data_IF_512395557465
#
_entry.id   IF_512395557465
#
_cell.length_a   1.000
_cell.length_b   1.000
_cell.length_c   1.000
_cell.angle_alpha   90.00
_cell.angle_beta   90.00
_cell.angle_gamma   90.00
#
_symmetry.space_group_name_H-M   'P 1'
#
loop_
_entity.id
_entity.type
_entity.pdbx_description
1 polymer ?
#
# COMPACT_ATOMS: atom_id res chain seq x y z
N UNK A 1 -15.12 -9.09 -9.01
CA UNK A 1 -16.19 -8.48 -8.04
C UNK A 1 -16.63 -7.07 -8.42
N UNK A 2 -17.33 -7.47 -9.02
CA UNK A 2 -18.17 -6.53 -9.97
C UNK A 2 -19.83 -5.88 -8.92
N UNK A 3 -19.72 -4.97 -8.09
CA UNK A 3 -20.79 -4.66 -7.19
C UNK A 3 -21.93 -4.35 -8.05
N UNK A 4 -21.64 -4.48 -9.24
CA UNK A 4 -23.11 -4.23 -9.80
C UNK A 4 -23.50 -2.79 -10.12
N UNK A 5 -22.72 -2.00 -9.61
CA UNK A 5 -22.83 -0.57 -9.55
C UNK A 5 -23.51 0.19 -11.04
N UNK A 6 -22.57 -0.26 -12.15
CA UNK A 6 -23.23 0.07 -13.51
C UNK A 6 -22.04 1.42 -14.53
N UNK A 7 -21.67 2.06 -13.50
CA UNK A 7 -20.74 3.52 -13.43
C UNK A 7 -19.53 2.70 -15.08
N UNK A 8 -18.96 1.42 -14.92
CA UNK A 8 -18.28 1.04 -16.37
C UNK A 8 -19.02 1.24 -17.42
N UNK A 9 -20.17 0.85 -17.33
CA UNK A 9 -21.15 1.34 -18.22
C UNK A 9 -21.59 2.15 -19.14
N UNK A 10 -21.97 3.13 -17.96
CA UNK A 10 -22.90 4.26 -18.27
C UNK A 10 -21.72 5.15 -18.97
N UNK A 11 -20.45 5.15 -18.06
CA UNK A 11 -19.13 6.11 -18.54
C UNK A 11 -18.34 5.74 -19.78
N UNK A 12 -18.77 4.45 -20.03
CA UNK A 12 -17.97 3.58 -21.17
C UNK A 12 -18.33 4.81 -22.54
N UNK A 13 -16.37 5.18 -22.77
CA UNK A 13 -17.22 6.92 -24.13
C UNK A 13 -17.56 5.89 -25.21
N UNK A 14 -17.17 4.49 -25.78
CA UNK A 14 -17.82 3.98 -27.02
C UNK A 14 -19.64 3.81 -26.82
N UNK A 15 -20.09 3.23 -25.47
CA UNK A 15 -21.37 3.32 -24.94
C UNK A 15 -22.33 4.32 -25.55
N UNK A 16 -21.72 5.53 -25.18
CA UNK A 16 -22.09 7.16 -24.87
C UNK A 16 -22.00 7.44 -26.62
N UNK A 17 -21.11 7.07 -27.11
CA UNK A 17 -20.91 7.66 -28.73
C UNK A 17 -22.08 6.95 -29.26
N UNK A 18 -22.74 5.95 -29.08
CA UNK A 18 -23.82 5.59 -29.86
C UNK A 18 -23.46 5.51 -31.30
N UNK A 19 -22.16 5.37 -31.59
CA UNK A 19 -22.46 4.96 -33.04
C UNK A 19 -21.50 3.86 -33.74
N UNK A 20 -21.46 3.16 -32.58
CA UNK A 20 -20.63 1.59 -32.51
C UNK A 20 -21.44 0.69 -31.56
N UNK A 21 -21.26 -0.59 -32.05
CA UNK A 21 -22.14 -1.20 -30.96
C UNK A 21 -21.39 -0.88 -29.51
N UNK A 22 -22.01 -1.40 -28.27
CA UNK A 22 -22.18 -0.95 -26.94
C UNK A 22 -20.42 -2.05 -26.80
N UNK A 23 -19.60 -1.55 -26.07
CA UNK A 23 -18.60 -2.01 -25.78
C UNK A 23 -18.01 -2.67 -24.21
N UNK A 24 -19.32 -2.27 -23.36
CA UNK A 24 -19.33 -3.18 -22.14
C UNK A 24 -21.05 -3.34 -22.62
N UNK A 25 -21.53 -4.56 -22.13
CA UNK A 25 -22.94 -5.06 -22.02
C UNK A 25 -23.29 -5.65 -20.48
N UNK A 26 -24.72 -5.71 -20.03
CA UNK A 26 -24.29 -6.53 -18.39
C UNK A 26 -24.67 -8.07 -19.48
N UNK A 27 -24.29 -8.97 -18.46
CA UNK A 27 -24.78 -11.01 -18.79
C UNK A 27 -24.83 -10.81 -17.11
N UNK A 28 -24.97 -12.71 -17.35
CA UNK A 28 -25.52 -13.11 -15.96
C UNK A 28 -23.83 -14.11 -16.10
N UNK A 29 -23.51 -14.32 -15.19
CA UNK A 29 -22.88 -15.39 -14.64
C UNK A 29 -22.88 -16.57 -15.30
N UNK A 30 -24.21 -17.31 -15.36
CA UNK A 30 -24.82 -18.44 -16.11
C UNK A 30 -24.53 -18.55 -17.24
N UNK A 31 -24.80 -17.32 -18.29
CA UNK A 31 -24.56 -16.93 -19.56
C UNK A 31 -23.29 -17.00 -19.83
N UNK A 32 -22.10 -16.53 -19.28
CA UNK A 32 -20.77 -16.07 -19.68
C UNK A 32 -20.46 -17.76 -19.01
N UNK A 33 -20.86 -18.26 -18.23
CA UNK A 33 -20.02 -20.15 -18.26
C UNK A 33 -20.74 -20.77 -19.24
N UNK A 34 -21.94 -20.52 -19.38
CA UNK A 34 -22.63 -21.51 -20.58
C UNK A 34 -21.50 -21.08 -21.92
N UNK A 35 -21.07 -20.22 -22.28
CA UNK A 35 -20.15 -19.73 -23.57
C UNK A 35 -18.83 -19.71 -22.95
N UNK A 36 -18.44 -20.42 -21.68
CA UNK A 36 -17.00 -20.44 -21.89
C UNK A 36 -16.13 -20.09 -20.97
N UNK A 37 -16.42 -18.60 -20.66
CA UNK A 37 -15.78 -17.09 -20.08
C UNK A 37 -14.61 -18.18 -18.96
N UNK A 38 -15.30 -18.79 -18.50
CA UNK A 38 -14.63 -19.79 -17.19
C UNK A 38 -13.05 -19.98 -17.54
N UNK A 39 -12.79 -20.97 -18.86
CA UNK A 39 -11.38 -20.93 -18.64
C UNK A 39 -10.73 -19.38 -19.09
N UNK A 40 -11.26 -18.37 -19.95
CA UNK A 40 -10.77 -17.43 -20.28
C UNK A 40 -10.64 -16.68 -18.39
N UNK A 41 -11.06 -16.85 -17.89
CA UNK A 41 -10.68 -16.45 -16.68
C UNK A 41 -9.73 -17.80 -15.95
N UNK A 42 -9.55 -18.52 -15.59
CA UNK A 42 -8.51 -19.42 -15.46
C UNK A 42 -7.25 -19.11 -16.16
N UNK A 43 -7.64 -18.53 -17.78
CA UNK A 43 -6.20 -18.29 -18.30
C UNK A 43 -5.38 -17.17 -17.53
N UNK A 44 -6.39 -16.27 -17.33
CA UNK A 44 -6.18 -14.78 -16.86
C UNK A 44 -5.63 -15.11 -15.41
N UNK A 45 -5.82 -16.24 -14.63
CA UNK A 45 -5.55 -16.24 -13.09
C UNK A 45 -4.52 -16.54 -13.12
N UNK A 46 -4.26 -18.03 -13.62
CA UNK A 46 -3.21 -19.13 -13.66
C UNK A 46 -2.29 -19.64 -14.64
N UNK A 47 -2.38 -18.92 -15.74
CA UNK A 47 -1.58 -19.26 -17.32
C UNK A 47 -0.71 -18.06 -17.07
N UNK A 48 -0.99 -16.61 -17.07
CA UNK A 48 -0.22 -15.53 -16.97
C UNK A 48 0.72 -15.44 -16.22
N UNK A 49 1.83 -14.72 -16.36
CA UNK A 49 2.79 -14.28 -15.06
C UNK A 49 2.17 -12.79 -14.42
N UNK A 50 2.93 -13.00 -12.69
CA UNK A 50 2.05 -12.02 -12.01
C UNK A 50 2.15 -10.45 -12.34
N UNK A 51 3.72 -10.76 -13.44
CA UNK A 51 3.80 -8.70 -14.01
C UNK A 51 4.42 -9.35 -15.23
N UNK A 52 3.74 -9.32 -16.26
CA UNK A 52 3.40 -8.87 -17.68
C UNK A 52 4.14 -8.34 -18.49
N UNK A 53 4.64 -7.06 -17.76
CA UNK A 53 5.31 -5.87 -18.30
C UNK A 53 6.34 -5.79 -17.73
N UNK A 54 6.90 -6.80 -16.81
CA UNK A 54 8.57 -6.78 -16.03
C UNK A 54 8.55 -5.48 -14.92
N UNK A 55 9.34 -5.73 -14.38
CA UNK A 55 9.66 -4.43 -13.14
C UNK A 55 10.03 -3.29 -13.91
N UNK A 56 10.79 -3.12 -14.72
CA UNK A 56 11.58 -2.02 -15.36
C UNK A 56 10.55 -0.72 -15.76
N UNK A 57 9.35 -0.95 -15.94
CA UNK A 57 8.59 0.21 -16.91
C UNK A 57 6.91 0.55 -16.50
N UNK A 58 7.14 0.60 -14.86
CA UNK A 58 6.41 1.28 -14.04
C UNK A 58 6.57 2.54 -13.92
N UNK A 59 6.11 3.60 -15.00
CA UNK A 59 6.52 4.68 -14.47
C UNK A 59 4.87 5.54 -14.89
N UNK A 60 3.87 4.61 -15.39
CA UNK A 60 2.24 5.00 -15.54
C UNK A 60 1.51 4.45 -14.45
N UNK A 61 0.09 4.92 -14.00
CA UNK A 61 -0.95 4.44 -13.83
C UNK A 61 -1.30 3.36 -14.32
N UNK A 62 -1.44 3.30 -15.43
CA UNK A 62 -1.66 2.55 -16.68
C UNK A 62 -0.65 1.15 -15.99
N UNK A 63 0.85 1.08 -16.63
CA UNK A 63 1.42 0.04 -16.16
C UNK A 63 1.52 -0.59 -15.24
N UNK A 64 1.29 -0.09 -13.81
CA UNK A 64 0.88 -0.24 -12.29
C UNK A 64 -0.01 -1.70 -12.18
N UNK A 65 -1.31 -0.53 -13.04
CA UNK A 65 -2.78 -1.56 -13.11
C UNK A 65 -2.74 -2.73 -14.11
N UNK A 66 -1.44 -3.19 -15.01
CA UNK A 66 -0.78 -3.84 -15.45
C UNK A 66 -0.35 -5.36 -14.83
N UNK A 67 -0.17 -5.68 -13.28
CA UNK A 67 0.59 -6.31 -12.75
C UNK A 67 -0.78 -6.99 -12.10
N UNK A 68 -0.29 -7.98 -10.88
CA UNK A 68 -1.01 -8.67 -10.70
C UNK A 68 -1.64 -8.10 -9.46
N UNK A 69 -3.26 -7.64 -9.45
CA UNK A 69 -3.76 -7.09 -8.20
C UNK A 69 -3.05 -7.51 -6.87
N UNK A 70 -3.25 -7.08 -6.15
CA UNK A 70 -3.05 -7.68 -4.35
C UNK A 70 -4.11 -6.65 -3.52
N UNK A 71 -4.64 -6.13 -4.53
CA UNK A 71 -6.23 -5.00 -3.44
C UNK A 71 -7.54 -5.24 -4.25
N UNK A 72 -8.26 -6.04 -4.82
CA UNK A 72 -9.88 -5.77 -4.90
C UNK A 72 -10.39 -6.10 -4.41
N UNK A 73 -11.98 -5.51 -5.51
CA UNK A 73 -13.52 -6.58 -4.61
C UNK A 73 -13.64 -5.88 -3.09
N UNK A 74 -13.16 -4.73 -2.90
CA UNK A 74 -13.65 -4.15 -1.04
C UNK A 74 -14.26 -3.85 -0.98
N UNK A 75 -15.33 -3.96 -0.37
CA UNK A 75 -16.92 -4.02 0.23
C UNK A 75 -17.32 -1.95 0.26
N UNK A 76 -15.76 -1.19 -0.39
CA UNK A 76 -16.07 -0.12 -0.27
C UNK A 76 -17.54 0.46 -0.69
N UNK A 77 -18.16 1.52 -1.05
CA UNK A 77 -19.12 2.34 -1.69
C UNK A 77 -18.66 1.63 -2.99
N UNK A 78 -19.65 2.11 -3.96
CA UNK A 78 -19.27 2.21 -5.44
C UNK A 78 -18.92 3.73 -6.12
N UNK A 79 -18.13 4.29 -6.69
CA UNK A 79 -17.38 5.04 -6.96
C UNK A 79 -16.60 5.89 -5.78
N UNK A 80 -16.34 5.08 -4.61
CA UNK A 80 -15.39 5.83 -3.47
C UNK A 80 -14.05 6.13 -4.10
N UNK A 81 -14.15 7.76 -3.81
CA UNK A 81 -12.41 7.87 -3.94
C UNK A 81 -11.14 7.43 -3.60
N UNK A 82 -11.16 6.90 -2.07
CA UNK A 82 -10.10 5.92 -1.34
C UNK A 82 -9.85 5.12 -2.48
N UNK A 83 -10.34 4.11 -2.54
CA UNK A 83 -9.89 2.93 -3.29
C UNK A 83 -9.35 3.26 -4.42
N UNK A 84 -9.03 3.91 -5.61
CA UNK A 84 -8.26 4.19 -6.25
C UNK A 84 -6.38 4.06 -5.78
N UNK A 85 -6.35 5.18 -5.03
CA UNK A 85 -5.20 5.34 -3.70
C UNK A 85 -4.24 3.72 -3.39
N UNK A 86 -5.27 3.25 -2.54
CA UNK A 86 -5.07 1.91 -2.44
C UNK A 86 -4.92 1.15 -2.74
N UNK A 87 -5.64 1.23 -4.01
CA UNK A 87 -5.20 -0.24 -5.11
C UNK A 87 -3.96 0.26 -5.81
N UNK A 88 -3.48 1.66 -5.88
CA UNK A 88 -1.77 1.90 -6.67
C UNK A 88 -0.89 1.48 -5.58
N UNK A 89 -0.98 1.81 -4.36
CA UNK A 89 -0.41 1.66 -3.61
C UNK A 89 0.25 -0.06 -3.48
N UNK A 90 -1.21 -0.55 -3.58
CA UNK A 90 -0.72 -2.00 -3.12
C UNK A 90 -0.19 -2.59 -4.28
N UNK A 91 -0.41 -2.05 -5.78
CA UNK A 91 0.12 -2.45 -6.66
C UNK A 91 1.38 -2.19 -6.92
N UNK A 92 1.77 -1.08 -6.84
CA UNK A 92 3.23 -0.67 -6.70
C UNK A 92 4.15 -1.06 -5.45
N UNK A 93 3.51 -1.51 -4.72
CA UNK A 93 4.44 -1.60 -3.56
C UNK A 93 4.36 -3.20 -2.22
N UNK A 94 3.17 -3.66 -3.08
CA UNK A 94 2.04 -4.59 -2.34
C UNK A 94 3.17 -6.15 -1.66
N UNK A 95 3.98 -6.43 -2.42
CA UNK A 95 5.02 -7.75 -2.28
C UNK A 95 5.53 -7.21 -0.87
N UNK A 96 5.80 -6.14 -0.22
CA UNK A 96 6.75 -5.61 0.22
C UNK A 96 5.95 -4.57 1.45
N UNK A 97 4.58 -4.40 1.34
CA UNK A 97 4.35 -3.46 1.92
C UNK A 97 3.37 -3.95 3.27
N UNK A 98 3.97 -3.03 4.70
CA UNK A 98 3.63 -3.08 5.31
C UNK A 98 2.04 -2.26 5.88
N UNK A 99 0.89 -2.29 6.28
CA UNK A 99 -0.34 -1.27 6.63
C UNK A 99 -0.37 -1.36 7.53
N UNK A 100 -0.20 0.21 8.55
CA UNK A 100 -1.03 0.56 9.84
C UNK A 100 -2.32 0.89 9.29
N UNK A 101 -3.32 0.65 9.43
CA UNK A 101 -4.80 1.71 9.05
C UNK A 101 -5.52 1.54 10.02
N UNK A 102 -5.87 3.14 10.23
CA UNK A 102 -6.59 4.02 10.84
C UNK A 102 -8.01 3.65 11.29
N UNK A 103 -8.75 3.21 12.24
CA UNK A 103 -10.41 2.64 12.41
C UNK A 103 -10.90 3.83 10.94
N UNK A 104 -11.41 3.07 9.91
CA UNK A 104 -12.38 4.37 9.57
C UNK A 104 -12.85 3.60 8.18
N UNK A 105 -13.00 4.54 7.13
CA UNK A 105 -13.84 3.84 5.84
C UNK A 105 -12.92 2.58 5.28
N UNK A 106 -11.77 3.16 5.31
CA UNK A 106 -10.73 2.31 4.49
C UNK A 106 -10.18 1.20 5.50
N UNK A 107 -9.88 1.39 7.02
CA UNK A 107 -10.00 -0.09 7.42
C UNK A 107 -11.17 -1.25 7.54
N UNK A 108 -12.60 -0.85 7.37
CA UNK A 108 -13.72 -0.85 7.11
C UNK A 108 -14.41 -1.84 6.09
N UNK A 109 -13.57 -1.34 4.87
CA UNK A 109 -13.45 -2.32 3.38
C UNK A 109 -12.27 -2.99 3.46
N UNK A 110 -11.15 -2.86 4.18
CA UNK A 110 -9.81 -3.40 3.70
C UNK A 110 -10.21 -4.67 5.10
N UNK A 111 -10.68 -4.58 5.66
CA UNK A 111 -10.98 -6.01 6.84
C UNK A 111 -12.46 -6.09 7.31
N UNK A 112 -13.33 -6.19 6.06
CA UNK A 112 -14.51 -6.72 6.15
C UNK A 112 -14.60 -8.06 6.24
N UNK A 113 -15.27 -9.18 6.73
CA UNK A 113 -14.97 -10.83 6.54
C UNK A 113 -16.66 -11.07 5.58
N UNK A 114 -16.55 -11.82 4.63
CA UNK A 114 -15.63 -12.35 4.14
C UNK A 114 -14.63 -11.97 2.98
N UNK A 115 -14.84 -10.57 3.17
CA UNK A 115 -14.77 -9.89 1.38
C UNK A 115 -13.12 -9.17 1.68
N UNK A 116 -12.26 -9.48 2.27
CA UNK A 116 -11.09 -8.83 2.56
C UNK A 116 -10.34 -8.89 1.56
N UNK A 117 -9.82 -7.32 0.56
CA UNK A 117 -9.70 -7.23 -0.43
C UNK A 117 -8.24 -7.37 -0.82
N UNK A 118 -7.35 -7.56 0.35
CA UNK A 118 -6.13 -7.60 0.38
C UNK A 118 -6.03 -9.29 -0.20
N UNK A 119 -4.74 -9.39 -0.66
CA UNK A 119 -4.54 -11.01 -1.86
C UNK A 119 -2.95 -11.36 -1.76
N UNK A 120 -2.37 -12.31 -1.91
CA UNK A 120 -0.93 -12.59 -2.09
C UNK A 120 -0.49 -13.01 -3.94
N UNK A 121 0.57 -12.98 -4.38
CA UNK A 121 1.08 -12.93 -5.66
C UNK A 121 1.08 -14.84 -5.30
N UNK A 122 1.80 -15.16 -6.89
CA UNK A 122 1.86 -16.95 -6.71
C UNK A 122 3.14 -17.18 -6.15
N UNK A 123 4.23 -16.29 -5.52
CA UNK A 123 5.18 -16.58 -4.60
C UNK A 123 4.51 -16.38 -2.93
N UNK A 124 3.40 -16.26 -2.46
CA UNK A 124 3.08 -16.51 -1.19
C UNK A 124 3.33 -14.79 -0.78
N UNK A 125 3.67 -13.87 -1.83
CA UNK A 125 3.78 -12.34 -0.71
C UNK A 125 2.50 -11.80 -1.44
N UNK A 126 2.26 -10.64 -0.51
CA UNK A 126 1.26 -9.67 -0.58
C UNK A 126 1.75 -8.86 0.73
N UNK A 127 0.60 -7.69 1.02
CA UNK A 127 0.74 -6.68 1.53
C UNK A 127 0.19 -7.52 3.22
N UNK A 128 0.77 -7.09 4.00
CA UNK A 128 0.47 -7.32 5.58
C UNK A 128 -0.34 -6.24 5.60
N UNK A 129 -1.56 -6.47 6.48
CA UNK A 129 -2.49 -5.12 6.79
C UNK A 129 -2.88 -5.77 8.05
N UNK A 130 -2.70 -4.74 9.01
CA UNK A 130 -3.58 -4.68 10.61
C UNK A 130 -4.14 -3.13 10.57
N UNK A 131 -5.08 -2.79 11.39
CA UNK A 131 -5.80 -1.93 11.78
C UNK A 131 -5.30 -1.94 13.11
N UNK A 132 -5.37 -0.24 13.78
CA UNK A 132 -5.42 0.46 14.96
C UNK A 132 -6.69 0.46 15.26
N UNK A 133 -6.37 1.40 16.16
CA UNK A 133 -7.39 2.17 17.39
C UNK A 133 -7.40 3.80 15.78
N UNK A 134 -8.84 4.24 16.49
CA UNK A 134 -9.07 6.00 15.49
C UNK A 134 -7.60 6.59 16.07
N UNK A 135 -7.47 6.48 17.51
CA UNK A 135 -6.61 8.04 17.60
C UNK A 135 -5.06 7.54 17.86
N UNK A 136 -4.83 5.75 17.52
CA UNK A 136 -3.31 5.91 17.65
C UNK A 136 -2.47 5.21 16.83
N UNK A 137 -2.99 4.88 15.23
CA UNK A 137 -2.40 4.30 14.16
C UNK A 137 -1.31 4.89 13.83
N UNK A 138 -0.96 6.40 14.46
CA UNK A 138 0.24 6.62 13.43
C UNK A 138 1.53 6.04 14.62
N UNK A 139 1.47 5.88 15.60
CA UNK A 139 2.03 5.27 16.55
C UNK A 139 2.07 3.90 16.37
N UNK A 140 1.19 3.20 16.08
CA UNK A 140 1.04 1.88 15.93
C UNK A 140 1.85 1.62 14.23
N UNK A 141 1.95 1.95 13.28
CA UNK A 141 2.45 2.00 12.21
C UNK A 141 4.31 2.76 12.34
N UNK A 142 4.40 3.46 13.61
CA UNK A 142 5.82 3.93 13.87
C UNK A 142 6.40 2.57 14.47
N UNK A 143 5.18 2.07 15.57
CA UNK A 143 6.37 0.55 15.84
C UNK A 143 6.27 -0.43 14.87
N UNK A 144 5.40 -0.43 13.91
CA UNK A 144 5.91 -1.79 12.60
C UNK A 144 7.35 -1.08 12.12
N UNK A 145 7.81 0.32 11.81
CA UNK A 145 8.80 0.51 11.31
C UNK A 145 9.86 -0.07 12.47
N UNK A 146 9.97 0.34 13.63
CA UNK A 146 10.91 0.03 14.39
C UNK A 146 11.27 -1.41 14.63
N UNK A 147 10.18 -2.29 14.65
CA UNK A 147 10.20 -3.96 14.49
C UNK A 147 10.85 -4.24 13.31
N UNK A 148 10.36 -3.55 12.33
CA UNK A 148 11.66 -4.65 10.87
C UNK A 148 13.18 -3.28 10.95
N UNK A 149 13.11 -2.17 11.94
CA UNK A 149 14.27 -1.80 11.93
C UNK A 149 15.10 -2.71 12.95
N UNK A 150 14.70 -3.32 14.22
CA UNK A 150 15.25 -3.95 14.98
C UNK A 150 15.73 -5.43 14.04
N UNK A 151 14.42 -5.68 13.85
CA UNK A 151 14.80 -7.42 12.90
C UNK A 151 15.63 -7.10 11.75
N UNK A 152 15.77 -6.38 10.99
CA UNK A 152 16.85 -5.87 10.35
C UNK A 152 18.53 -6.02 10.96
N UNK A 153 18.68 -5.44 12.31
CA UNK A 153 19.25 -4.96 12.75
C UNK A 153 19.86 -6.36 13.37
N UNK A 154 18.94 -6.97 13.84
CA UNK A 154 19.78 -8.48 14.29
C UNK A 154 19.90 -9.27 13.52
N UNK A 155 19.17 -9.18 11.97
CA UNK A 155 19.69 -9.93 10.94
C UNK A 155 20.97 -10.03 10.22
N UNK A 156 21.28 -8.52 10.37
CA UNK A 156 22.90 -8.31 10.18
C UNK A 156 23.70 -9.16 11.13
N UNK A 157 23.72 -8.53 12.28
CA UNK A 157 24.40 -9.05 12.77
C UNK A 157 24.54 -10.88 12.90
N UNK A 158 23.40 -11.45 13.10
CA UNK A 158 23.37 -12.68 12.75
C UNK A 158 24.28 -13.64 11.64
N UNK A 159 23.90 -12.81 10.59
CA UNK A 159 24.53 -13.12 9.66
C UNK A 159 26.38 -12.76 9.30
N UNK A 160 26.37 -11.66 10.25
CA UNK A 160 28.18 -11.47 10.43
C UNK A 160 28.86 -12.23 11.17
N UNK A 161 28.08 -12.99 12.48
CA UNK A 161 28.29 -14.15 13.11
C UNK A 161 28.74 -15.29 12.23
N UNK A 162 27.88 -15.43 11.31
CA UNK A 162 28.30 -16.69 10.51
C UNK A 162 29.58 -16.47 9.46
N UNK A 163 29.59 -15.35 9.09
CA UNK A 163 30.57 -14.68 8.05
C UNK A 163 31.91 -15.03 8.77
N UNK A 164 32.06 -14.92 9.96
CA UNK A 164 33.46 -15.34 10.44
C UNK A 164 33.50 -15.70 10.85
N UNK A 165 32.83 -16.73 11.35
CA UNK A 165 32.79 -18.46 11.66
C UNK A 165 33.72 -19.32 10.03
N UNK A 166 34.92 -19.99 10.59
CA UNK A 166 35.65 -20.78 9.83
C UNK A 166 34.54 -21.84 9.82
N UNK A 167 33.78 -22.19 10.00
CA UNK A 167 32.99 -23.51 10.28
C UNK A 167 31.70 -23.67 9.31
N UNK A 168 31.41 -22.08 8.69
CA UNK A 168 30.53 -21.96 7.58
C UNK A 168 31.05 -22.34 6.26
N UNK A 169 30.29 -23.26 5.41
CA UNK A 169 30.72 -23.21 3.88
C UNK A 169 30.88 -21.88 3.24
N UNK A 170 31.75 -22.65 2.78
CA UNK A 170 31.85 -20.97 1.18
C UNK A 170 30.92 -20.92 0.66
N UNK A 171 29.92 -21.98 0.49
CA UNK A 171 28.76 -21.27 -0.60
C UNK A 171 27.85 -20.59 -0.03
N UNK A 172 27.68 -21.23 1.29
CA UNK A 172 26.96 -20.44 2.18
C UNK A 172 27.18 -18.26 2.47
N UNK A 173 28.61 -18.32 2.65
CA UNK A 173 29.06 -17.31 2.90
C UNK A 173 29.20 -16.35 1.64
N UNK A 174 29.57 -17.14 0.65
CA UNK A 174 29.37 -15.98 -0.89
C UNK A 174 27.79 -15.58 -0.86
N UNK A 175 26.83 -16.64 -0.78
CA UNK A 175 25.45 -16.41 -0.52
C UNK A 175 24.97 -15.20 -0.04
N UNK A 176 25.18 -15.39 1.20
CA UNK A 176 25.12 -14.18 2.12
C UNK A 176 25.37 -13.23 1.97
N UNK A 177 26.91 -13.19 1.61
CA UNK A 177 27.61 -11.71 0.71
C UNK A 177 27.16 -11.32 0.12
N UNK A 178 26.32 -11.76 -0.94
CA UNK A 178 25.78 -11.25 -2.15
C UNK A 178 24.19 -10.74 -1.68
N UNK A 179 23.76 -11.19 -0.77
CA UNK A 179 22.46 -11.05 -0.19
C UNK A 179 22.97 -9.17 0.74
N UNK A 180 24.04 -9.48 1.72
CA UNK A 180 24.26 -8.40 2.23
C UNK A 180 25.36 -6.98 1.21
N UNK A 181 26.09 -7.11 0.23
CA UNK A 181 25.86 -6.30 -0.96
C UNK A 181 24.82 -5.98 -1.58
N UNK A 182 23.89 -5.84 -1.13
CA UNK A 182 22.44 -5.11 -1.47
C UNK A 182 21.41 -4.71 -0.38
N UNK A 183 22.32 -4.47 0.76
CA UNK A 183 21.25 -4.54 1.84
C UNK A 183 20.46 -2.96 1.74
N UNK A 184 21.11 -1.77 1.10
CA UNK A 184 20.76 -0.56 1.52
C UNK A 184 19.62 -0.46 0.20
N UNK A 185 20.20 -1.06 -0.78
CA UNK A 185 19.00 -1.28 -2.04
C UNK A 185 18.29 -2.59 -2.08
N UNK A 186 17.65 -3.02 -1.41
CA UNK A 186 17.62 -4.46 -1.10
C UNK A 186 16.28 -4.68 -1.87
N UNK A 187 15.38 -4.32 -2.70
CA UNK A 187 13.71 -4.26 -3.74
C UNK A 187 14.39 -3.78 -5.11
N UNK A 188 15.48 -4.35 -5.48
CA UNK A 188 16.30 -4.22 -7.05
C UNK A 188 15.79 -5.68 -7.15
N UNK A 189 15.63 -5.79 -8.69
CA UNK A 189 15.88 -7.29 -9.01
C UNK A 189 17.08 -7.99 -9.02
N UNK A 190 18.02 -7.79 -8.78
CA UNK A 190 19.38 -8.23 -8.65
C UNK A 190 19.61 -8.35 -7.30
N UNK A 191 19.08 -7.55 -6.52
CA UNK A 191 18.91 -7.49 -4.54
C UNK A 191 17.87 -8.89 -4.55
N UNK A 192 16.61 -9.15 -5.12
CA UNK A 192 15.69 -10.14 -4.85
C UNK A 192 16.00 -11.60 -5.42
N UNK A 193 17.13 -11.65 -6.76
CA UNK A 193 17.87 -12.68 -6.46
C UNK A 193 18.47 -13.19 -6.07
N UNK A 194 19.39 -12.31 -5.61
CA UNK A 194 20.88 -12.44 -4.41
C UNK A 194 20.12 -12.93 -3.06
N UNK A 195 18.96 -12.43 -2.66
CA UNK A 195 17.99 -12.55 -1.07
C UNK A 195 17.80 -14.12 -1.55
N UNK A 196 17.26 -14.24 -3.15
CA UNK A 196 16.47 -15.86 -3.09
C UNK A 196 17.64 -16.84 -2.67
N UNK A 197 18.90 -16.58 -3.39
CA UNK A 197 20.01 -17.46 -3.45
C UNK A 197 20.46 -17.50 -2.28
N UNK A 198 20.64 -16.89 -0.95
CA UNK A 198 20.87 -16.72 0.42
C UNK A 198 20.16 -17.71 0.84
N UNK A 199 18.76 -17.56 0.83
CA UNK A 199 17.43 -18.31 1.55
C UNK A 199 17.81 -19.82 1.23
N UNK A 200 18.21 -19.91 0.07
CA UNK A 200 18.36 -21.26 -0.78
C UNK A 200 19.62 -21.81 -0.10
N UNK A 201 20.92 -21.40 0.01
CA UNK A 201 21.54 -21.80 0.89
C UNK A 201 21.55 -21.65 2.35
N UNK A 202 20.72 -21.17 3.05
CA UNK A 202 20.48 -21.24 4.34
C UNK A 202 19.36 -22.75 4.77
N UNK A 203 18.48 -22.57 3.69
CA UNK A 203 17.75 -23.58 3.70
C UNK A 203 18.86 -25.00 3.75
N UNK A 204 19.58 -25.04 2.95
CA UNK A 204 20.62 -26.84 2.39
C UNK A 204 21.62 -26.30 3.85
N UNK A 205 22.05 -25.58 4.30
CA UNK A 205 23.36 -25.33 5.66
C UNK A 205 22.31 -26.33 6.54
N UNK A 206 21.22 -26.27 6.47
CA UNK A 206 20.26 -26.32 7.89
C UNK A 206 19.62 -27.91 8.05
N UNK A 207 19.88 -28.53 6.95
CA UNK A 207 19.82 -29.94 6.67
C UNK A 207 21.09 -30.72 7.28
N UNK A 208 22.11 -29.94 7.47
CA UNK A 208 23.39 -30.66 7.94
C UNK A 208 23.71 -29.69 9.45
N UNK A 209 23.47 -29.14 9.60
CA UNK A 209 23.79 -27.73 10.98
C UNK A 209 22.38 -27.62 11.83
N UNK A 210 22.23 -27.68 12.82
CA UNK A 210 21.73 -27.51 14.25
C UNK A 210 22.01 -26.12 14.85
N UNK A 211 23.20 -25.30 13.98
CA UNK A 211 23.23 -24.45 14.39
C UNK A 211 22.42 -22.92 14.63
N UNK A 212 22.02 -22.40 16.35
CA UNK A 212 21.41 -21.90 16.88
C UNK A 212 21.42 -20.35 15.51
N UNK A 213 22.03 -19.54 15.17
CA UNK A 213 22.35 -18.35 14.43
C UNK A 213 22.13 -18.35 13.11
N UNK A 214 22.06 -19.78 12.62
CA UNK A 214 22.18 -20.33 10.86
C UNK A 214 20.16 -20.27 11.15
N UNK A 215 19.29 -20.42 12.17
CA UNK A 215 18.12 -21.03 12.72
C UNK A 215 17.32 -19.23 12.45
N UNK A 216 18.18 -18.96 13.29
CA UNK A 216 18.17 -17.22 13.38
C UNK A 216 17.94 -16.55 11.68
N UNK A 217 19.13 -16.77 11.08
CA UNK A 217 18.83 -16.06 10.02
C UNK A 217 17.68 -16.72 9.49
N UNK A 218 17.55 -17.86 9.19
CA UNK A 218 16.11 -18.83 8.22
C UNK A 218 14.88 -17.79 8.63
N UNK A 219 14.52 -17.65 10.22
CA UNK A 219 13.59 -16.90 10.57
C UNK A 219 13.52 -15.49 9.95
N UNK A 220 14.69 -14.47 10.49
CA UNK A 220 15.03 -13.42 9.38
C UNK A 220 15.01 -13.22 8.31
N UNK A 221 14.62 -14.02 7.48
CA UNK A 221 15.30 -14.11 6.26
C UNK A 221 14.50 -13.22 5.26
N UNK A 222 13.23 -12.67 5.64
CA UNK A 222 12.33 -11.95 4.99
C UNK A 222 12.65 -10.46 5.30
N UNK A 223 13.80 -10.42 6.06
CA UNK A 223 14.23 -8.77 6.42
C UNK A 223 15.20 -8.72 5.31
N UNK A 224 15.93 -9.43 4.64
CA UNK A 224 17.00 -9.26 3.67
C UNK A 224 16.12 -7.68 2.94
N UNK A 225 15.01 -8.22 2.48
CA UNK A 225 14.16 -6.95 1.59
C UNK A 225 13.57 -6.38 3.08
N UNK A 226 14.28 -4.59 2.50
CA UNK A 226 13.05 -3.73 3.34
C UNK A 226 12.20 -3.44 3.08
N UNK A 227 11.27 -3.36 4.74
CA UNK A 227 9.38 -3.50 4.66
C UNK A 227 9.66 -1.84 4.59
N UNK A 228 8.73 -1.95 2.89
CA UNK A 228 7.62 -0.42 3.14
C UNK A 228 6.55 -0.22 4.17
N UNK A 229 6.67 0.76 5.44
CA UNK A 229 5.72 0.92 6.36
C UNK A 229 5.48 1.84 5.63
N UNK A 230 3.44 1.93 5.61
CA UNK A 230 2.49 2.75 4.92
C UNK A 230 1.32 2.83 5.97
N UNK A 231 1.40 4.03 6.74
CA UNK A 231 0.08 4.75 7.81
C UNK A 231 -0.63 5.21 6.58
N UNK A 232 -1.81 4.15 7.05
CA UNK A 232 -3.02 4.87 6.31
C UNK A 232 -4.27 5.43 7.40
N UNK A 233 -5.07 6.16 7.00
CA UNK A 233 -6.16 6.95 7.29
C UNK A 233 -6.68 7.78 6.63
N UNK A 234 -7.94 8.61 6.80
CA UNK A 234 -8.75 9.11 6.91
C UNK A 234 -8.41 10.78 7.65
N UNK A 235 -9.13 11.83 6.90
CA UNK A 235 -8.66 12.88 7.33
C UNK A 235 -9.16 13.57 8.73
N UNK A 236 -10.41 12.62 9.09
CA UNK A 236 -10.70 12.51 10.66
C UNK A 236 -9.93 12.19 11.83
N UNK A 237 -8.86 10.87 11.03
CA UNK A 237 -7.85 10.94 11.92
C UNK A 237 -6.59 11.65 11.63
N UNK A 238 -6.11 12.32 10.82
CA UNK A 238 -4.83 12.94 10.16
C UNK A 238 -5.33 14.20 10.79
N UNK A 239 -6.27 15.23 10.65
CA UNK A 239 -6.13 16.23 10.92
C UNK A 239 -6.84 16.50 12.03
N UNK A 240 -7.50 16.03 12.86
CA UNK A 240 -8.51 16.08 14.28
C UNK A 240 -7.75 14.53 15.47
N UNK A 241 -7.81 13.59 15.71
CA UNK A 241 -7.92 12.83 16.92
C UNK A 241 -6.51 12.31 16.48
N UNK A 242 -5.88 11.77 15.30
CA UNK A 242 -4.62 11.45 15.26
C UNK A 242 -3.33 11.92 15.14
N UNK A 243 -3.52 13.95 15.19
CA UNK A 243 -2.71 14.63 14.63
C UNK A 243 -1.16 14.54 15.53
N UNK A 244 -1.47 14.35 16.50
CA UNK A 244 -0.62 14.19 17.63
C UNK A 244 0.75 13.15 17.62
N UNK A 245 0.06 12.34 17.25
CA UNK A 245 0.96 11.10 17.02
C UNK A 245 1.10 11.20 15.62
N UNK A 246 0.64 11.70 14.22
CA UNK A 246 1.56 11.68 13.22
C UNK A 246 2.83 13.05 13.06
N UNK A 247 2.37 14.52 14.10
CA UNK A 247 3.26 15.18 14.53
C UNK A 247 4.62 14.36 15.23
N UNK A 248 4.22 13.76 16.23
CA UNK A 248 5.43 12.94 16.49
C UNK A 248 6.32 11.93 15.69
N UNK A 249 5.54 11.05 14.68
CA UNK A 249 6.09 10.38 13.95
C UNK A 249 6.98 10.57 12.73
N UNK A 250 6.34 12.20 12.64
CA UNK A 250 7.43 12.74 11.71
C UNK A 250 8.47 13.55 12.38
N UNK A 251 8.62 14.01 13.51
CA UNK A 251 9.39 14.11 14.18
C UNK A 251 10.62 12.93 14.37
N UNK A 252 10.25 11.70 14.50
CA UNK A 252 11.72 10.74 14.22
C UNK A 252 12.67 10.77 13.30
N UNK A 253 11.87 10.78 12.42
CA UNK A 253 12.90 11.37 11.15
C UNK A 253 12.71 9.95 10.52
N UNK A 254 12.41 9.00 10.86
CA UNK A 254 12.32 7.28 9.98
C UNK A 254 11.65 6.87 9.26
N UNK A 255 12.11 5.98 8.40
CA UNK A 255 11.73 5.93 7.16
C UNK A 255 10.20 5.40 7.12
N UNK A 256 9.22 6.10 7.05
CA UNK A 256 7.86 5.42 7.23
C UNK A 256 6.89 6.69 5.80
N UNK A 257 5.86 5.92 5.50
CA UNK A 257 5.06 6.66 4.65
C UNK A 257 3.46 6.82 4.98
N UNK A 258 3.21 8.00 5.05
CA UNK A 258 1.99 8.86 5.62
C UNK A 258 1.03 8.70 4.47
N UNK A 259 -0.07 8.49 4.40
CA UNK A 259 -1.25 8.13 3.22
C UNK A 259 -2.15 8.97 3.88
N UNK A 260 -2.60 9.96 3.66
CA UNK A 260 -4.34 10.17 4.42
C UNK A 260 -4.98 10.63 3.17
N UNK A 261 -5.77 9.58 3.52
CA UNK A 261 -7.18 9.97 2.41
C UNK A 261 -8.11 11.33 2.71
N UNK A 262 -8.32 12.18 1.92
CA UNK A 262 -8.59 13.20 2.49
C UNK A 262 -10.07 13.30 1.69
N UNK A 263 -11.24 13.26 2.28
CA UNK A 263 -12.77 13.02 1.59
C UNK A 263 -13.26 14.70 2.58
N UNK A 264 -12.51 15.06 3.26
CA UNK A 264 -12.69 16.61 3.81
C UNK A 264 -13.86 16.26 4.93
N UNK A 265 -14.61 15.31 5.19
CA UNK A 265 -15.40 14.78 6.45
C UNK A 265 -15.33 13.80 7.00
N UNK A 266 -15.37 13.15 7.80
CA UNK A 266 -15.65 11.85 8.70
C UNK A 266 -16.75 11.04 8.10
N UNK A 267 -16.15 10.67 6.73
CA UNK A 267 -17.18 9.62 6.22
C UNK A 267 -17.69 8.28 6.56
N UNK A 268 -16.86 7.98 6.94
CA UNK A 268 -16.99 6.57 7.84
C UNK A 268 -18.25 6.62 8.92
N UNK A 269 -17.88 7.67 9.76
CA UNK A 269 -19.05 8.06 10.76
C UNK A 269 -20.64 8.90 9.88
N UNK A 270 -20.80 9.34 8.71
CA UNK A 270 -21.50 9.93 8.22
C UNK A 270 -21.64 11.40 7.88
N UNK A 271 -20.46 11.55 7.37
CA UNK A 271 -20.66 13.01 7.13
C UNK A 271 -20.38 14.31 8.30
N UNK A 272 -19.59 14.22 9.10
CA UNK A 272 -19.06 14.78 10.17
C UNK A 272 -18.47 16.02 9.92
N UNK A 273 -18.06 17.22 9.82
CA UNK A 273 -17.13 17.74 9.44
C UNK A 273 -15.52 17.82 10.54
N UNK A 274 -14.41 17.71 9.82
CA UNK A 274 -13.16 17.80 10.18
C UNK A 274 -12.62 19.15 9.82
N UNK A 275 -11.44 19.17 10.48
CA UNK A 275 -10.53 20.55 9.93
C UNK A 275 -9.98 20.49 8.90
N UNK A 276 -10.55 19.45 8.10
CA UNK A 276 -10.33 18.99 6.67
C UNK A 276 -11.02 19.83 5.96
N UNK A 277 -12.34 19.73 6.43
CA UNK A 277 -13.84 20.53 5.65
C UNK A 277 -13.48 22.30 5.16
N UNK A 278 -13.65 22.16 3.93
CA UNK A 278 -13.11 23.43 3.63
C UNK A 278 -14.28 24.87 4.52
N UNK A 279 -13.87 26.24 3.96
CA UNK A 279 -14.78 26.89 4.66
C UNK A 279 -16.12 26.85 3.68
N UNK A 280 -16.83 27.59 4.64
CA UNK A 280 -18.49 27.33 3.75
C UNK A 280 -18.78 26.13 3.68
N UNK A 281 -18.48 24.59 3.59
CA UNK A 281 -18.98 24.05 3.15
C UNK A 281 -19.99 23.11 4.18
N UNK A 282 -20.95 22.76 3.77
CA UNK A 282 -22.25 22.32 4.72
C UNK A 282 -21.81 20.77 4.87
N UNK A 283 -21.90 20.33 6.38
CA UNK A 283 -21.31 18.74 6.97
C UNK A 283 -21.93 18.82 8.17
N UNK A 284 -22.18 18.20 8.73
CA UNK A 284 -23.03 17.59 9.84
C UNK A 284 -21.59 18.12 10.97
N UNK A 285 -22.91 19.06 11.60
CA UNK A 285 -22.44 20.22 13.13
C UNK A 285 -21.67 20.94 12.53
N UNK A 286 -21.93 21.37 10.89
CA UNK A 286 -21.48 22.93 10.42
C UNK A 286 -22.47 22.85 9.90
N UNK A 287 -23.56 22.63 9.88
CA UNK A 287 -25.43 23.19 8.86
C UNK A 287 -25.46 24.28 8.73
N UNK A 288 -24.94 25.46 9.08
CA UNK A 288 -24.55 26.57 8.38
C UNK A 288 -23.34 26.65 7.55
N UNK A 289 -22.48 25.74 7.02
CA UNK A 289 -21.34 26.42 6.46
C UNK A 289 -20.10 25.79 8.02
N UNK A 290 -19.27 25.70 7.17
CA UNK A 290 -18.02 25.75 8.45
C UNK A 290 -17.60 26.94 8.27
N UNK A 291 -17.48 27.60 9.61
CA UNK A 291 -17.00 28.78 9.82
C UNK A 291 -14.96 29.06 9.75
N UNK A 292 -14.22 28.36 9.63
CA UNK A 292 -13.05 28.57 10.09
C UNK A 292 -12.45 27.61 8.39
N UNK A 293 -11.31 28.05 8.43
CA UNK A 293 -10.42 27.73 7.16
C UNK A 293 -9.92 26.27 7.14
N UNK A 294 -9.64 25.49 6.21
CA UNK A 294 -9.04 24.13 6.37
C UNK A 294 -7.84 24.41 6.76
N UNK A 295 -7.28 23.10 8.10
CA UNK A 295 -5.75 22.98 8.68
C UNK A 295 -4.90 22.71 7.66
N UNK A 296 -3.70 23.53 7.42
CA UNK A 296 -3.11 23.36 6.49
C UNK A 296 -1.80 22.38 6.97
N UNK A 297 -1.88 20.80 6.78
CA UNK A 297 -1.00 20.10 7.34
C UNK A 297 0.15 20.28 6.64
N UNK A 298 -0.33 20.29 5.53
CA UNK A 298 0.90 20.21 4.29
C UNK A 298 2.24 21.28 4.78
N UNK A 299 1.98 22.48 4.80
CA UNK A 299 2.55 23.30 5.36
C UNK A 299 3.30 23.41 7.61
N UNK A 300 2.70 22.51 7.61
CA UNK A 300 2.69 22.26 9.21
C UNK A 300 3.83 21.21 9.29
N UNK A 301 3.32 20.36 7.83
CA UNK A 301 4.42 18.95 7.85
C UNK A 301 5.92 19.98 7.31
N UNK A 302 5.63 20.50 6.15
CA UNK A 302 7.12 21.02 5.85
C UNK A 302 7.85 21.91 6.68
N UNK A 303 7.26 22.34 8.33
CA UNK A 303 8.36 22.76 8.59
C UNK A 303 9.24 22.17 9.25
N UNK A 304 9.24 21.11 9.48
CA UNK A 304 10.36 19.94 9.61
C UNK A 304 11.76 20.39 8.88
N UNK A 305 11.70 20.11 7.86
CA UNK A 305 12.75 20.90 6.63
C UNK A 305 13.02 19.67 6.04
N UNK A 306 12.98 18.19 6.70
CA UNK A 306 13.31 17.02 6.04
C UNK A 306 12.13 15.98 5.74
N UNK A 307 10.99 16.49 6.01
CA UNK A 307 9.51 15.52 5.43
C UNK A 307 9.87 15.69 4.05
N UNK A 308 9.44 14.68 3.44
CA UNK A 308 8.66 14.76 2.15
C UNK A 308 7.03 15.43 1.96
N UNK A 309 6.59 16.03 1.37
CA UNK A 309 5.91 16.33 1.62
C UNK A 309 4.98 16.70 -0.08
N UNK A 310 3.47 15.78 -0.27
CA UNK A 310 2.81 16.26 -1.64
C UNK A 310 1.40 16.10 -1.26
N UNK A 311 0.51 16.75 -2.31
CA UNK A 311 -0.81 16.99 -2.26
C UNK A 311 -1.10 16.33 -3.50
N UNK A 312 -1.84 15.63 -3.79
CA UNK A 312 -2.43 14.86 -5.21
C UNK A 312 -4.10 14.81 -5.27
N UNK A 313 -4.40 14.67 -6.59
CA UNK A 313 -5.60 14.47 -7.01
C UNK A 313 -5.65 12.97 -8.15
N UNK A 314 -6.11 12.02 -8.38
CA UNK A 314 -5.82 11.44 -9.21
C UNK A 314 -6.73 11.48 -10.13
N UNK A 315 -7.91 12.35 -9.99
CA UNK A 315 -8.59 12.82 -11.38
C UNK A 315 -8.62 13.68 -11.48
N UNK A 316 -7.66 14.78 -11.02
CA UNK A 316 -6.95 15.80 -11.69
C UNK A 316 -5.43 15.39 -12.48
N UNK A 317 -4.92 14.57 -11.79
CA UNK A 317 -3.33 14.34 -11.85
C UNK A 317 -2.90 13.31 -12.01
N UNK A 318 -3.19 12.05 -12.68
CA UNK A 318 -2.75 10.95 -12.61
C UNK A 318 -1.04 10.38 -12.45
N UNK A 319 -0.33 11.59 -13.41
CA UNK A 319 1.01 11.06 -13.29
C UNK A 319 2.03 12.45 -12.22
N UNK A 320 1.01 12.65 -12.06
CA UNK A 320 1.59 13.63 -10.42
C UNK A 320 1.35 12.69 -9.26
N UNK A 321 0.16 12.19 -9.38
CA UNK A 321 0.12 10.98 -7.62
C UNK A 321 0.82 10.16 -8.17
N UNK A 322 1.10 9.38 -9.26
CA UNK A 322 2.36 7.94 -9.41
C UNK A 322 3.56 8.49 -8.88
N UNK A 323 3.79 9.72 -10.02
CA UNK A 323 4.89 10.55 -9.36
C UNK A 323 5.57 10.58 -7.77
N UNK A 324 4.23 11.05 -6.66
CA UNK A 324 4.48 11.46 -5.47
C UNK A 324 4.36 9.75 -5.04
N UNK A 325 3.80 8.84 -5.20
CA UNK A 325 4.24 7.60 -4.62
C UNK A 325 5.31 6.77 -4.80
N UNK A 326 5.45 6.89 -5.92
CA UNK A 326 7.10 6.79 -6.23
C UNK A 326 8.38 7.68 -5.35
N UNK A 327 7.90 8.53 -5.01
CA UNK A 327 9.35 9.54 -5.05
C UNK A 327 8.86 9.18 -3.09
N UNK A 328 7.81 9.25 -2.55
CA UNK A 328 7.66 9.08 -1.54
C UNK A 328 8.39 7.58 -0.99
N UNK A 329 8.22 6.49 -1.84
CA UNK A 329 8.67 5.36 -1.43
C UNK A 329 10.49 4.88 -1.68
N UNK A 330 11.19 6.18 -2.10
CA UNK A 330 12.49 6.17 -2.99
C UNK A 330 12.72 7.10 -1.63
N UNK A 331 12.43 8.46 -0.77
CA UNK A 331 12.59 9.03 0.39
C UNK A 331 12.98 8.15 1.44
N UNK A 332 14.16 8.24 1.91
CA UNK A 332 14.66 7.82 3.04
C UNK A 332 14.75 8.22 4.19
N UNK A 333 13.63 8.28 4.21
CA UNK A 333 13.09 9.23 5.61
C UNK A 333 10.88 9.76 5.67
N UNK A 334 10.82 10.45 6.85
CA UNK A 334 9.10 10.35 6.70
C UNK A 334 8.72 10.85 5.46
N UNK A 335 7.58 10.23 5.20
CA UNK A 335 6.84 11.06 3.99
C UNK A 335 5.68 11.26 4.16
N UNK A 336 4.87 12.04 3.95
CA UNK A 336 3.27 12.59 3.94
C UNK A 336 2.82 12.70 2.54
N UNK A 337 1.47 12.46 2.33
CA UNK A 337 1.13 12.05 0.89
C UNK A 337 -0.85 12.57 1.38
N UNK A 338 -1.10 13.73 1.25
CA UNK A 338 -2.94 14.51 1.19
C UNK A 338 -2.98 13.64 -0.38
N UNK A 339 -3.69 12.93 -0.40
CA UNK A 339 -4.57 12.54 -1.23
C UNK A 339 -6.60 13.10 -1.20
N UNK A 340 -6.73 13.61 -2.66
CA UNK A 340 -7.61 14.04 -2.29
C UNK A 340 -8.94 13.19 -2.42
N UNK A 341 -9.75 12.32 -2.01
CA UNK A 341 -10.58 11.47 -2.05
C UNK A 341 -11.88 11.42 -2.17
N UNK A 342 -12.69 11.67 -2.99
CA UNK A 342 -14.31 12.50 -3.09
C UNK A 342 -14.66 11.40 -2.15
N UNK A 343 -16.24 11.88 -1.54
CA UNK A 343 -16.54 10.61 -0.54
C UNK A 343 -18.21 11.27 -1.28
N UNK A 344 -18.84 9.67 -1.75
CA UNK A 344 -20.01 10.30 -2.71
C UNK A 344 -20.95 9.86 -1.65
N UNK A 345 -21.11 9.19 -0.66
CA UNK A 345 -22.14 9.16 0.16
C UNK A 345 -22.33 10.25 1.48
N UNK A 346 -21.44 11.07 1.35
CA UNK A 346 -21.32 12.37 2.39
C UNK A 346 -20.21 13.39 2.31
N UNK A 347 -20.03 13.25 0.63
CA UNK A 347 -19.44 14.06 -0.04
C UNK A 347 -19.43 15.38 -0.04
N UNK A 348 -18.70 16.75 -0.01
CA UNK A 348 -19.02 18.22 -0.04
C UNK A 348 -19.54 18.38 -1.34
N UNK A 349 -20.79 19.10 -2.03
CA UNK A 349 -21.32 19.64 -3.04
C UNK A 349 -20.71 20.96 -3.25
#
# INVERSE_FOLDING_TARGET
DCTGCGVCVDQCTVNKGGKLAPALTWSTLEAERAAGENENEKFFNDVLPDNVMGSNTITTVKGAMLRKPLFEFSGACAGCGETPYVKLMAQLFGENVMIANATGCSSIYGGTFPTIPYTKDKNGRGPAWANSLFEDNAEFGFGMRMAVDANRALLKQEVETILASDKAPADLKDALNGAMSHWDNSKTPEAVEAQNKAKAAIAKALEGCGCEHLKKVSELSDYFCDKSVWIVGGDGWAYDIGYGGIDHVLAQGKNVNILVLDTEVYSNTGGQASKSTPTAAVAKFAAGGKKTYKKNMGFMSMSYGYVYVASVAMGADRNQTMKAFLEAEAYNGPSIIFAYAPCIAHGID
#
